data_IF_690031986386
#
_entry.id   IF_690031986386
#
_cell.length_a   1.000
_cell.length_b   1.000
_cell.length_c   1.000
_cell.angle_alpha   90.00
_cell.angle_beta   90.00
_cell.angle_gamma   90.00
#
_symmetry.space_group_name_H-M   'P 1'
#
loop_
_entity.id
_entity.type
_entity.pdbx_description
1 polymer ?
#
# COMPACT_ATOMS: atom_id res chain seq x y z
N UNK A 1 -14.49 12.91 -14.49
CA UNK A 1 -14.79 11.49 -13.76
C UNK A 1 -13.78 11.17 -12.66
N UNK A 2 -14.61 10.13 -11.72
CA UNK A 2 -13.92 9.78 -10.82
C UNK A 2 -12.98 8.79 -10.99
N UNK A 3 -11.66 8.98 -10.39
CA UNK A 3 -11.03 7.55 -10.68
C UNK A 3 -10.05 7.20 -9.19
N UNK A 4 -9.67 5.80 -9.16
CA UNK A 4 -8.88 5.93 -8.12
C UNK A 4 -7.67 5.09 -8.87
N UNK A 5 -6.33 5.23 -8.62
CA UNK A 5 -5.04 4.52 -9.26
C UNK A 5 -4.32 4.41 -8.25
N UNK A 6 -3.66 2.88 -7.96
CA UNK A 6 -3.07 2.58 -6.87
C UNK A 6 -1.77 1.90 -7.40
N UNK A 7 -1.07 2.11 -7.08
CA UNK A 7 0.49 1.57 -7.65
C UNK A 7 0.97 1.20 -6.12
N UNK A 8 1.58 -0.38 -6.38
CA UNK A 8 1.49 -1.35 -5.43
C UNK A 8 3.25 -1.47 -5.38
N UNK A 9 3.96 -1.95 -4.44
CA UNK A 9 5.11 -2.70 -4.74
C UNK A 9 5.15 -4.16 -4.80
N UNK A 10 5.68 -4.30 -6.03
CA UNK A 10 5.67 -5.58 -6.66
C UNK A 10 5.70 -6.84 -4.92
N UNK A 11 4.38 -8.21 -5.34
CA UNK A 11 5.41 -9.04 -4.36
C UNK A 11 5.24 -10.06 -5.48
N UNK A 12 5.57 -11.28 -4.86
CA UNK A 12 6.60 -12.43 -5.70
C UNK A 12 4.88 -13.06 -6.32
N UNK A 13 4.44 -13.31 -7.42
CA UNK A 13 3.65 -13.78 -8.29
C UNK A 13 3.07 -15.36 -7.53
N UNK A 14 2.33 -14.97 -7.03
CA UNK A 14 1.35 -15.87 -6.27
C UNK A 14 -0.25 -16.39 -6.85
N UNK A 15 -0.39 -17.48 -7.33
CA UNK A 15 -1.78 -17.68 -7.31
C UNK A 15 -2.80 -16.41 -6.82
N UNK A 16 -2.69 -16.27 -5.38
CA UNK A 16 -3.49 -15.31 -5.00
C UNK A 16 -3.08 -14.00 -4.84
N UNK A 17 -1.89 -13.58 -5.70
CA UNK A 17 -1.91 -12.40 -5.75
C UNK A 17 -3.03 -11.28 -6.53
N UNK A 18 -3.53 -12.09 -7.48
CA UNK A 18 -4.58 -11.38 -8.41
C UNK A 18 -6.12 -11.27 -7.61
N UNK A 19 -5.97 -12.47 -6.76
CA UNK A 19 -7.47 -12.53 -6.45
C UNK A 19 -7.60 -11.00 -5.20
N UNK A 20 -6.23 -11.16 -4.39
CA UNK A 20 -6.23 -9.86 -3.48
C UNK A 20 -6.12 -8.66 -4.34
N UNK A 21 -5.83 -8.42 -5.38
CA UNK A 21 -5.99 -7.02 -6.25
C UNK A 21 -7.36 -7.01 -6.50
N UNK A 22 -8.30 -7.96 -7.00
CA UNK A 22 -9.48 -8.05 -7.29
C UNK A 22 -10.66 -7.70 -5.79
N UNK A 23 -10.27 -8.16 -4.54
CA UNK A 23 -10.53 -7.76 -3.08
C UNK A 23 -10.28 -6.46 -3.27
N UNK A 24 -9.66 -5.99 -3.09
CA UNK A 24 -9.17 -4.64 -3.21
C UNK A 24 -9.84 -3.09 -3.83
N UNK A 25 -9.72 -3.54 -5.10
CA UNK A 25 -10.66 -2.99 -6.23
C UNK A 25 -11.95 -3.38 -5.85
N UNK A 26 -12.38 -4.26 -5.65
CA UNK A 26 -13.97 -4.44 -4.74
C UNK A 26 -14.68 -3.57 -3.41
N UNK A 27 -13.52 -3.74 -2.40
CA UNK A 27 -13.50 -2.86 -1.09
C UNK A 27 -13.34 -1.33 -1.85
N UNK A 28 -12.58 -0.64 -2.52
CA UNK A 28 -12.72 0.51 -2.84
C UNK A 28 -14.03 1.06 -3.51
N UNK A 29 -14.45 0.56 -4.52
CA UNK A 29 -15.67 0.91 -5.08
C UNK A 29 -16.81 0.65 -4.19
N UNK A 30 -16.54 -0.60 -2.85
CA UNK A 30 -17.91 -0.68 -2.12
C UNK A 30 -17.93 0.69 -1.09
N UNK A 31 -16.57 0.94 -0.71
CA UNK A 31 -16.47 1.97 0.50
C UNK A 31 -17.04 3.46 -0.12
N UNK A 32 -16.32 3.70 -2.10
CA UNK A 32 -16.84 4.77 -2.37
C UNK A 32 -18.34 5.00 -2.36
N UNK A 33 -18.99 4.00 -2.87
CA UNK A 33 -20.60 3.83 -2.90
C UNK A 33 -21.06 4.10 -2.20
N UNK A 34 -20.76 3.86 -0.82
CA UNK A 34 -21.30 4.10 0.66
C UNK A 34 -20.76 5.52 1.21
N UNK A 35 -19.67 6.16 0.69
CA UNK A 35 -19.42 7.30 1.40
C UNK A 35 -20.39 8.59 0.32
N UNK A 36 -20.12 8.23 -0.69
CA UNK A 36 -20.00 9.31 -1.40
C UNK A 36 -21.39 9.48 -2.12
N UNK A 37 -22.15 8.13 -1.58
CA UNK A 37 -23.22 7.91 -2.55
C UNK A 37 -23.86 8.32 -3.90
N UNK A 38 -23.52 7.91 -4.78
CA UNK A 38 -23.70 8.37 -6.53
C UNK A 38 -25.65 7.77 -6.49
N UNK A 39 -26.33 8.36 -7.28
CA UNK A 39 -27.04 7.98 -7.99
C UNK A 39 -26.92 7.19 -8.84
N UNK A 40 -26.01 6.35 -9.53
CA UNK A 40 -25.61 5.46 -10.33
C UNK A 40 -24.22 5.11 -10.70
N UNK A 41 -23.82 4.38 -9.35
CA UNK A 41 -22.40 3.97 -9.61
C UNK A 41 -21.78 3.12 -10.83
N UNK A 42 -20.81 3.67 -10.78
CA UNK A 42 -19.97 3.35 -12.20
C UNK A 42 -20.45 4.33 -13.55
N UNK A 43 -21.26 5.07 -13.46
CA UNK A 43 -21.87 5.55 -14.98
C UNK A 43 -21.20 7.15 -14.67
N UNK A 44 -20.81 7.46 -15.96
CA UNK A 44 -20.22 8.46 -16.53
C UNK A 44 -20.82 9.92 -16.62
N UNK A 45 -22.58 9.25 -16.62
CA UNK A 45 -23.44 10.72 -16.31
C UNK A 45 -23.42 11.58 -15.19
N UNK A 46 -23.50 10.42 -14.13
CA UNK A 46 -23.37 10.72 -12.35
C UNK A 46 -22.05 11.00 -11.98
N UNK A 47 -21.69 12.85 -12.01
CA UNK A 47 -20.52 13.48 -11.69
C UNK A 47 -20.09 13.00 -9.86
N UNK A 48 -20.85 12.10 -9.48
CA UNK A 48 -20.38 11.11 -7.86
C UNK A 48 -19.74 9.91 -8.24
N UNK A 49 -20.14 9.12 -9.35
CA UNK A 49 -19.90 7.66 -9.77
C UNK A 49 -18.56 7.19 -9.91
N UNK A 50 -17.62 6.96 -9.29
CA UNK A 50 -16.55 6.31 -9.45
C UNK A 50 -16.67 5.50 -10.62
N UNK A 51 -15.86 5.88 -11.56
CA UNK A 51 -15.97 5.61 -12.94
C UNK A 51 -15.01 4.25 -13.08
N UNK A 52 -13.87 4.77 -12.77
CA UNK A 52 -12.59 3.47 -12.87
C UNK A 52 -11.94 3.58 -11.54
N UNK A 53 -11.03 1.66 -11.38
CA UNK A 53 -10.40 1.74 -9.99
C UNK A 53 -9.31 0.79 -10.79
N UNK A 54 -7.97 1.44 -10.89
CA UNK A 54 -6.93 0.79 -11.18
C UNK A 54 -5.84 -0.10 -9.92
N UNK A 55 -5.32 -0.75 -10.39
CA UNK A 55 -4.62 -1.83 -9.26
C UNK A 55 -2.93 -1.42 -10.08
N UNK A 56 -2.21 -1.40 -9.89
CA UNK A 56 -1.19 -1.97 -10.47
C UNK A 56 0.51 -2.59 -9.09
N UNK A 57 1.32 -2.97 -9.84
CA UNK A 57 1.89 -3.84 -9.02
C UNK A 57 3.43 -3.73 -9.56
N UNK A 58 3.88 -1.85 -9.90
CA UNK A 58 5.04 -1.69 -10.61
C UNK A 58 5.97 -0.85 -10.06
N UNK A 59 5.55 -0.54 -8.58
CA UNK A 59 6.67 -0.03 -8.23
C UNK A 59 8.32 -0.85 -7.84
N UNK A 60 9.31 -0.49 -9.15
CA UNK A 60 10.10 -1.10 -9.30
C UNK A 60 11.02 -0.93 -8.30
N UNK A 61 11.49 0.62 -7.44
CA UNK A 61 12.15 0.73 -6.78
C UNK A 61 11.73 1.87 -5.87
N UNK A 62 12.04 1.58 -4.23
CA UNK A 62 11.58 2.86 -3.73
C UNK A 62 12.60 2.90 -2.58
N UNK A 63 12.62 3.93 -1.99
CA UNK A 63 13.00 4.06 -0.53
C UNK A 63 12.18 4.81 0.31
N UNK A 64 12.38 4.63 1.92
CA UNK A 64 11.03 5.09 2.35
C UNK A 64 12.35 5.49 3.86
N UNK A 65 11.91 6.60 4.30
CA UNK A 65 12.95 7.16 5.31
C UNK A 65 14.73 7.28 5.16
N UNK A 66 14.67 7.06 3.69
CA UNK A 66 16.34 6.89 3.68
C UNK A 66 16.94 5.44 3.07
N UNK A 67 16.05 4.22 3.53
CA UNK A 67 16.17 3.33 3.59
C UNK A 67 15.01 2.45 2.27
N UNK A 68 16.11 1.70 1.30
CA UNK A 68 15.78 0.62 0.11
C UNK A 68 14.75 0.41 0.59
N UNK A 69 13.65 -0.01 0.63
CA UNK A 69 11.99 -0.93 0.63
C UNK A 69 12.19 -2.31 -0.46
N UNK A 70 12.36 -3.41 -0.38
CA UNK A 70 12.52 -4.43 -1.03
C UNK A 70 11.36 -4.81 -1.37
N UNK A 71 11.27 -6.04 -2.02
CA UNK A 71 10.09 -5.87 -2.65
C UNK A 71 8.93 -6.48 -1.49
N UNK A 72 7.46 -6.40 -2.15
CA UNK A 72 6.69 -6.95 -0.62
C UNK A 72 6.42 -8.02 -0.23
N UNK A 73 6.12 -8.47 1.05
CA UNK A 73 6.04 -10.03 1.33
C UNK A 73 6.88 -10.08 2.73
N UNK A 74 6.55 -11.11 3.51
CA UNK A 74 6.85 -11.61 4.68
C UNK A 74 8.44 -11.79 4.46
N UNK A 75 9.32 -12.67 3.20
CA UNK A 75 10.43 -12.36 3.54
C UNK A 75 11.17 -11.20 3.11
N UNK A 76 10.98 -10.08 2.36
CA UNK A 76 11.27 -9.01 2.07
C UNK A 76 11.27 -8.02 3.10
N UNK A 77 10.26 -8.15 3.66
CA UNK A 77 9.91 -7.23 4.11
C UNK A 77 10.74 -7.39 5.70
N UNK A 78 10.71 -8.70 6.65
CA UNK A 78 11.09 -9.11 7.42
C UNK A 78 12.95 -9.35 7.52
N UNK A 79 13.33 -9.63 6.60
CA UNK A 79 15.31 -8.84 6.10
C UNK A 79 15.32 -7.92 6.06
N UNK A 80 14.39 -7.03 5.38
CA UNK A 80 14.84 -5.41 5.56
C UNK A 80 14.61 -4.88 7.11
N UNK A 81 13.46 -5.28 7.49
CA UNK A 81 13.24 -5.15 9.76
C UNK A 81 14.99 -5.52 9.61
N UNK A 82 15.20 -6.75 9.83
CA UNK A 82 16.41 -7.07 10.60
C UNK A 82 17.62 -6.72 9.97
N UNK A 83 17.98 -6.53 8.65
CA UNK A 83 19.06 -5.75 8.14
C UNK A 83 19.31 -4.61 8.49
N UNK A 84 18.45 -3.71 8.84
CA UNK A 84 18.31 -2.22 9.47
C UNK A 84 18.54 -1.96 10.74
N UNK A 85 17.89 -3.01 11.47
CA UNK A 85 17.76 -3.01 13.04
C UNK A 85 18.48 -2.27 13.48
N UNK A 86 19.92 -2.22 13.10
CA UNK A 86 21.07 -1.65 13.61
C UNK A 86 20.72 0.29 13.38
N UNK A 87 21.05 0.64 12.41
CA UNK A 87 20.59 2.47 11.83
C UNK A 87 19.67 2.44 12.36
N UNK A 88 18.50 1.28 12.46
CA UNK A 88 16.87 1.93 13.66
C UNK A 88 17.24 2.38 14.88
N UNK A 89 17.97 1.28 15.37
CA UNK A 89 18.42 1.93 16.62
C UNK A 89 19.42 3.12 16.93
N UNK A 90 20.38 3.96 16.36
CA UNK A 90 21.00 4.72 16.02
C UNK A 90 19.74 5.67 15.84
N UNK A 91 19.09 5.78 14.95
CA UNK A 91 18.49 6.88 14.78
C UNK A 91 17.40 7.58 15.99
N UNK A 92 16.78 6.22 16.39
CA UNK A 92 16.01 6.57 17.59
C UNK A 92 16.89 7.09 18.97
N UNK A 93 18.40 6.86 18.93
CA UNK A 93 19.11 7.25 20.14
C UNK A 93 19.36 8.77 19.33
N UNK A 94 19.83 9.32 18.72
CA UNK A 94 19.77 10.52 17.77
C UNK A 94 18.41 11.45 17.90
N UNK A 95 17.10 10.68 18.21
CA UNK A 95 15.93 11.12 18.78
C UNK A 95 14.66 10.88 17.54
N UNK A 96 15.13 10.46 16.25
CA UNK A 96 13.95 9.80 15.53
C UNK A 96 12.51 9.15 16.06
N UNK A 97 11.39 9.46 16.04
CA UNK A 97 10.75 9.16 17.19
C UNK A 97 9.92 7.89 15.85
N UNK A 98 9.82 8.53 14.85
CA UNK A 98 9.34 7.58 13.76
C UNK A 98 9.54 6.27 13.64
N UNK A 99 11.14 5.86 14.09
CA UNK A 99 11.14 4.64 13.92
C UNK A 99 11.38 3.39 15.54
N UNK A 100 10.80 4.27 16.66
CA UNK A 100 10.26 3.82 17.77
C UNK A 100 9.67 2.58 17.49
N UNK A 101 8.22 2.57 17.08
CA UNK A 101 7.56 1.37 16.78
C UNK A 101 8.49 0.35 16.52
N UNK A 102 9.20 0.20 15.57
CA UNK A 102 9.98 -0.34 14.39
C UNK A 102 11.03 -0.99 15.76
N UNK A 103 11.76 -0.34 16.01
CA UNK A 103 12.94 -0.87 17.39
C UNK A 103 11.89 -1.62 17.97
N UNK A 104 11.02 -1.05 18.81
CA UNK A 104 10.64 -2.00 20.18
C UNK A 104 9.46 -3.30 19.65
N UNK A 105 9.35 -3.62 18.38
CA UNK A 105 8.62 -4.77 17.69
C UNK A 105 6.76 -4.52 17.99
N UNK A 106 6.60 -2.94 17.64
CA UNK A 106 5.50 -2.97 18.07
C UNK A 106 4.57 -2.86 16.13
N UNK A 107 4.90 -3.33 15.56
CA UNK A 107 4.22 -3.42 14.29
C UNK A 107 2.24 -3.62 14.71
#
# INVERSE_FOLDING_TARGET
>A
TNTITAHLRPRPATPTTRTKHLDLLSGLTTHWNAIVQPTRPGWLSDARALDSVFIMGDMDAAAEQGFVVPQAGAEGDGEWVEGNMGAFRERVEAGDTGLVGLVKGRL
#
